data_IF_701284545619
#
_entry.id   IF_701284545619
#
_cell.length_a   1.000
_cell.length_b   1.000
_cell.length_c   1.000
_cell.angle_alpha   90.00
_cell.angle_beta   90.00
_cell.angle_gamma   90.00
#
_symmetry.space_group_name_H-M   'P 1'
#
loop_
_entity.id
_entity.type
_entity.pdbx_description
1 polymer ?
#
# COMPACT_ATOMS: atom_id res chain seq x y z
N UNK A 1 9.51 -36.40 -16.75
CA UNK A 1 8.90 -36.76 -15.71
C UNK A 1 9.02 -36.59 -14.42
N UNK A 2 9.37 -36.03 -13.89
CA UNK A 2 9.92 -36.03 -11.88
C UNK A 2 8.72 -36.28 -10.89
N UNK A 3 8.98 -37.73 -10.65
CA UNK A 3 7.91 -37.84 -9.74
C UNK A 3 8.69 -36.90 -8.25
N UNK A 4 7.86 -35.73 -8.28
CA UNK A 4 7.49 -34.69 -7.30
C UNK A 4 6.86 -35.19 -6.16
N UNK A 5 7.35 -36.01 -5.20
CA UNK A 5 6.47 -35.87 -4.06
C UNK A 5 7.05 -35.12 -2.97
N UNK A 6 7.40 -33.97 -2.90
CA UNK A 6 9.08 -33.52 -2.46
C UNK A 6 9.20 -32.72 -1.41
N UNK A 7 7.65 -32.14 -0.58
CA UNK A 7 8.20 -31.66 0.95
C UNK A 7 7.34 -32.44 1.78
N UNK A 8 8.09 -33.62 2.47
CA UNK A 8 7.58 -33.85 4.04
C UNK A 8 7.53 -32.81 4.82
N UNK A 9 6.38 -33.85 5.44
CA UNK A 9 5.36 -33.12 6.16
C UNK A 9 6.04 -32.48 7.48
N UNK A 10 5.25 -31.30 7.74
CA UNK A 10 6.26 -30.60 8.98
C UNK A 10 6.70 -31.20 10.07
N UNK A 11 7.66 -31.42 10.70
CA UNK A 11 8.33 -31.71 11.90
C UNK A 11 7.12 -31.88 12.97
N UNK A 12 6.90 -32.83 13.74
CA UNK A 12 6.31 -32.98 14.86
C UNK A 12 6.50 -32.05 16.44
N UNK A 13 7.60 -32.03 16.05
CA UNK A 13 9.00 -31.13 16.98
C UNK A 13 8.73 -29.70 16.37
N UNK A 14 8.56 -29.03 15.29
CA UNK A 14 8.25 -28.07 14.65
C UNK A 14 8.33 -26.74 15.61
N UNK A 15 8.89 -25.62 15.85
CA UNK A 15 8.37 -24.62 15.91
C UNK A 15 7.19 -23.91 15.92
N UNK A 16 6.25 -23.03 17.03
CA UNK A 16 5.10 -22.59 16.01
C UNK A 16 5.44 -21.48 14.25
N UNK A 17 6.12 -21.00 14.36
CA UNK A 17 6.65 -20.16 13.41
C UNK A 17 6.91 -20.90 12.40
N UNK A 18 7.62 -21.76 12.35
CA UNK A 18 7.89 -22.73 11.30
C UNK A 18 7.04 -23.43 10.34
N UNK A 19 5.81 -23.41 11.16
CA UNK A 19 4.75 -23.74 10.14
C UNK A 19 3.86 -22.25 9.19
N UNK A 20 4.39 -21.48 9.40
CA UNK A 20 3.91 -20.49 8.07
C UNK A 20 5.14 -20.75 7.15
N UNK A 21 6.41 -20.47 7.70
CA UNK A 21 7.48 -21.11 6.62
C UNK A 21 7.34 -22.22 5.42
N UNK A 22 6.74 -23.35 6.48
CA UNK A 22 6.45 -24.30 5.79
C UNK A 22 5.39 -24.27 4.90
N UNK A 23 4.52 -23.09 5.09
CA UNK A 23 2.91 -23.17 3.69
C UNK A 23 3.81 -22.05 3.07
N UNK A 24 5.00 -21.19 3.28
CA UNK A 24 5.81 -20.43 2.31
C UNK A 24 6.47 -20.85 1.18
N UNK A 25 6.97 -22.02 1.78
CA UNK A 25 8.27 -23.23 0.93
C UNK A 25 6.50 -23.90 0.36
N UNK A 26 5.50 -24.57 0.26
CA UNK A 26 4.80 -25.14 -0.35
C UNK A 26 4.10 -23.71 -1.60
N UNK A 27 3.58 -22.74 -1.11
CA UNK A 27 3.21 -21.55 -2.15
C UNK A 27 4.04 -21.63 -2.90
N UNK A 28 5.68 -21.30 -2.83
CA UNK A 28 6.54 -21.07 -3.93
C UNK A 28 6.64 -22.15 -4.63
N UNK A 29 6.43 -23.44 -4.20
CA UNK A 29 6.49 -24.74 -4.60
C UNK A 29 5.63 -24.68 -5.84
N UNK A 30 4.56 -24.26 -5.54
CA UNK A 30 3.11 -24.13 -6.46
C UNK A 30 3.12 -22.91 -7.17
N UNK A 31 3.65 -21.77 -6.85
CA UNK A 31 3.91 -20.50 -8.26
C UNK A 31 4.76 -21.30 -9.02
N UNK A 32 6.43 -22.34 -8.83
CA UNK A 32 6.55 -22.91 -9.59
C UNK A 32 6.04 -23.98 -11.07
N UNK A 33 5.20 -24.00 -10.62
CA UNK A 33 4.25 -25.31 -11.39
C UNK A 33 4.51 -26.68 -10.23
N UNK A 34 5.28 -27.04 -9.21
CA UNK A 34 5.42 -27.93 -8.55
C UNK A 34 4.37 -28.30 -7.28
N UNK A 35 3.69 -29.26 -7.58
CA UNK A 35 2.27 -29.17 -6.31
C UNK A 35 1.38 -28.34 -7.20
N UNK A 36 0.49 -28.55 -5.32
CA UNK A 36 -0.96 -28.03 -5.47
C UNK A 36 -0.58 -27.07 -4.40
N UNK A 37 -0.99 -25.44 -4.42
CA UNK A 37 -1.12 -24.37 -3.31
C UNK A 37 -1.83 -24.98 -1.70
N UNK A 38 -0.65 -24.55 -0.42
CA UNK A 38 -1.32 -25.62 0.25
C UNK A 38 -3.02 -24.61 0.79
N UNK A 39 -3.74 -25.85 1.62
CA UNK A 39 -4.82 -25.46 1.66
C UNK A 39 -5.20 -24.10 3.09
N UNK A 40 -5.98 -23.34 2.32
CA UNK A 40 -5.94 -22.17 2.49
C UNK A 40 -7.27 -22.30 4.48
N UNK A 41 -8.06 -22.22 3.93
CA UNK A 41 -9.30 -23.01 5.15
C UNK A 41 -8.86 -23.06 6.31
N UNK A 42 -7.48 -23.78 6.76
CA UNK A 42 -7.14 -24.11 7.99
C UNK A 42 -6.06 -22.76 8.43
N UNK A 43 -5.38 -21.94 7.47
CA UNK A 43 -4.87 -20.35 7.19
C UNK A 43 -5.98 -19.26 8.03
N UNK A 44 -7.10 -19.37 7.23
CA UNK A 44 -8.09 -18.71 7.25
C UNK A 44 -8.89 -18.51 9.03
N UNK A 45 -8.49 -19.72 9.20
CA UNK A 45 -9.80 -20.10 10.54
C UNK A 45 -8.41 -19.73 11.62
N UNK A 46 -7.28 -19.73 11.71
CA UNK A 46 -6.16 -18.96 12.54
C UNK A 46 -6.67 -17.77 13.07
N UNK A 47 -7.18 -16.75 12.00
CA UNK A 47 -7.36 -15.09 12.60
C UNK A 47 -9.10 -15.39 12.89
N UNK A 48 -10.21 -16.00 13.05
CA UNK A 48 -10.98 -15.96 13.77
C UNK A 48 -11.30 -16.00 15.01
N UNK A 49 -10.70 -15.34 15.90
CA UNK A 49 -10.78 -14.64 17.37
C UNK A 49 -11.10 -14.41 18.08
N UNK A 50 -12.00 -15.08 19.08
CA UNK A 50 -13.25 -14.62 19.86
C UNK A 50 -12.55 -13.93 20.84
N UNK A 51 -12.97 -12.57 21.79
CA UNK A 51 -12.53 -12.31 23.02
C UNK A 51 -11.72 -13.13 24.05
N UNK A 52 -12.02 -14.13 23.75
CA UNK A 52 -12.00 -15.08 25.27
C UNK A 52 -10.37 -15.88 24.38
N UNK A 53 -10.26 -16.08 23.12
CA UNK A 53 -9.08 -16.78 22.07
C UNK A 53 -7.87 -16.03 22.07
N UNK A 54 -8.14 -14.53 22.04
CA UNK A 54 -6.79 -13.86 22.08
C UNK A 54 -6.43 -13.97 23.11
N UNK A 55 -5.94 -13.88 24.57
CA UNK A 55 -5.54 -14.35 25.82
C UNK A 55 -5.21 -15.86 25.61
N UNK A 56 -6.02 -16.71 24.87
CA UNK A 56 -5.56 -18.06 25.55
C UNK A 56 -4.65 -18.69 24.21
N UNK A 57 -4.67 -20.07 24.11
CA UNK A 57 -3.85 -20.62 23.24
C UNK A 57 -3.68 -20.09 21.60
N UNK A 58 -4.73 -20.32 20.93
CA UNK A 58 -5.16 -19.49 20.57
C UNK A 58 -4.61 -18.15 19.53
N UNK A 59 -4.63 -17.49 20.12
CA UNK A 59 -4.22 -15.86 20.14
C UNK A 59 -2.60 -16.03 20.11
N UNK A 60 -1.92 -16.52 21.46
CA UNK A 60 -0.75 -16.61 21.66
C UNK A 60 0.11 -17.60 20.56
N UNK A 61 -0.55 -18.89 19.88
CA UNK A 61 -0.68 -19.54 18.31
C UNK A 61 -0.19 -18.57 17.19
N UNK A 62 -1.04 -17.76 17.25
CA UNK A 62 -1.44 -16.77 16.03
C UNK A 62 -0.08 -16.08 16.18
N UNK A 63 0.56 -15.37 17.43
CA UNK A 63 1.40 -14.52 17.69
C UNK A 63 2.88 -15.00 17.38
N UNK A 64 2.68 -16.18 18.33
CA UNK A 64 4.21 -17.21 17.88
C UNK A 64 4.25 -17.49 16.44
N UNK A 65 3.05 -17.97 15.42
CA UNK A 65 3.48 -18.07 14.46
C UNK A 65 3.49 -16.92 13.37
N UNK A 66 3.43 -15.72 13.90
CA UNK A 66 3.40 -14.38 13.22
C UNK A 66 4.76 -13.58 13.38
N UNK A 67 5.69 -14.12 14.50
CA UNK A 67 6.36 -13.18 15.53
C UNK A 67 7.70 -12.90 14.54
N UNK A 68 8.70 -13.49 13.79
CA UNK A 68 9.75 -13.27 13.06
C UNK A 68 9.17 -12.56 11.41
N UNK A 69 8.28 -12.53 10.91
CA UNK A 69 7.60 -12.26 10.01
C UNK A 69 6.37 -10.65 10.16
N UNK A 70 6.57 -10.40 11.26
CA UNK A 70 5.17 -9.07 11.10
C UNK A 70 5.90 -7.89 10.26
N UNK A 71 5.53 -6.97 9.32
CA UNK A 71 6.39 -5.93 8.70
C UNK A 71 7.36 -5.51 9.29
N UNK A 72 8.52 -5.12 8.80
CA UNK A 72 9.12 -4.98 9.53
C UNK A 72 9.74 -3.24 8.52
N UNK A 73 10.14 -3.79 7.14
CA UNK A 73 10.33 -2.58 6.58
C UNK A 73 9.78 -2.40 4.98
N UNK A 74 9.75 -3.63 4.79
CA UNK A 74 9.40 -4.14 3.33
C UNK A 74 7.41 -4.47 3.05
N UNK A 75 7.04 -3.49 2.19
CA UNK A 75 5.47 -3.64 1.98
C UNK A 75 5.34 -3.62 0.76
N UNK A 76 4.91 -4.69 0.17
CA UNK A 76 4.19 -5.98 1.44
C UNK A 76 4.73 -7.07 1.41
N UNK A 77 6.32 -7.25 0.79
CA UNK A 77 7.15 -7.99 1.81
C UNK A 77 7.08 -9.18 0.64
N UNK A 78 8.11 -9.96 0.52
CA UNK A 78 8.12 -11.45 0.02
C UNK A 78 7.27 -12.74 0.81
N UNK A 79 7.11 -12.36 2.18
CA UNK A 79 6.54 -13.47 3.18
C UNK A 79 4.82 -13.16 2.88
N UNK A 80 3.90 -12.03 3.09
CA UNK A 80 2.88 -11.76 2.66
C UNK A 80 2.57 -12.22 0.98
N UNK A 81 3.56 -12.40 0.20
CA UNK A 81 3.08 -12.54 -1.29
C UNK A 81 2.80 -14.23 -1.48
N UNK A 82 3.71 -14.69 -0.33
CA UNK A 82 4.30 -16.16 0.13
C UNK A 82 2.88 -16.99 1.19
N UNK A 83 2.14 -16.24 1.67
CA UNK A 83 1.55 -16.75 2.77
C UNK A 83 -0.20 -16.04 1.84
N UNK A 84 -0.38 -15.61 0.85
CA UNK A 84 -1.71 -15.05 0.17
C UNK A 84 -1.60 -15.31 -1.32
N UNK A 85 -0.50 -16.48 -1.43
CA UNK A 85 -0.59 -16.98 -2.81
C UNK A 85 -1.68 -17.92 -3.36
N UNK A 86 -2.51 -18.93 -1.96
CA UNK A 86 -3.50 -19.74 -2.04
C UNK A 86 -4.92 -19.02 -2.51
N UNK A 87 -4.81 -17.93 -1.89
CA UNK A 87 -6.10 -16.88 -2.15
C UNK A 87 -5.64 -16.76 -3.63
N UNK A 88 -4.53 -15.85 -3.71
CA UNK A 88 -4.21 -15.07 -5.14
C UNK A 88 -4.46 -15.98 -6.39
N UNK A 89 -4.06 -17.47 -6.55
CA UNK A 89 -3.86 -18.08 -7.53
C UNK A 89 -5.27 -18.69 -7.62
N UNK A 90 -6.61 -18.60 -7.14
CA UNK A 90 -7.79 -19.07 -7.74
C UNK A 90 -8.85 -17.72 -7.83
N UNK A 91 -9.73 -17.99 -8.33
CA UNK A 91 -10.62 -17.40 -8.72
C UNK A 91 -11.23 -16.68 -7.28
N UNK A 92 -12.12 -15.82 -7.28
CA UNK A 92 -12.94 -15.15 -5.76
C UNK A 92 -11.85 -14.97 -5.13
N UNK A 93 -10.51 -14.65 -5.54
CA UNK A 93 -9.48 -14.11 -4.93
C UNK A 93 -10.27 -12.40 -3.87
N UNK A 94 -10.76 -11.85 -4.12
CA UNK A 94 -11.13 -10.65 -4.09
C UNK A 94 -12.12 -10.59 -2.77
N UNK A 95 -13.30 -12.12 -2.60
CA UNK A 95 -13.97 -12.17 -1.98
C UNK A 95 -13.50 -13.18 -0.99
N UNK A 96 -12.45 -14.09 -1.38
CA UNK A 96 -11.38 -14.63 -0.08
C UNK A 96 -10.54 -14.00 0.60
N UNK A 97 -9.81 -12.73 0.20
CA UNK A 97 -8.89 -11.58 0.90
C UNK A 97 -10.68 -10.94 2.13
N UNK A 98 -11.66 -10.21 1.19
CA UNK A 98 -12.48 -9.96 1.98
C UNK A 98 -13.10 -10.87 3.25
N UNK A 99 -13.11 -11.99 3.10
CA UNK A 99 -13.52 -12.51 4.11
C UNK A 99 -12.56 -12.85 5.45
N UNK A 100 -11.34 -13.10 4.85
CA UNK A 100 -9.76 -12.94 5.67
C UNK A 100 -10.04 -11.78 6.21
N UNK A 101 -10.11 -10.50 6.24
CA UNK A 101 -10.13 -9.23 6.70
C UNK A 101 -11.11 -9.46 7.67
N UNK A 102 -12.50 -9.88 7.10
CA UNK A 102 -13.69 -9.26 7.96
C UNK A 102 -13.43 -10.79 8.99
N UNK A 103 -12.98 -11.78 8.92
CA UNK A 103 -12.80 -12.87 10.14
C UNK A 103 -11.68 -12.26 11.51
N UNK A 104 -10.87 -11.60 10.55
CA UNK A 104 -9.49 -10.91 11.96
C UNK A 104 -10.57 -9.54 12.83
N UNK A 105 -12.01 -9.39 12.44
CA UNK A 105 -12.84 -8.33 13.47
C UNK A 105 -12.16 -7.87 15.12
N UNK A 106 -12.34 -9.12 15.98
CA UNK A 106 -12.02 -8.89 17.01
C UNK A 106 -10.45 -8.43 17.07
N UNK A 107 -9.71 -8.57 16.25
CA UNK A 107 -8.17 -7.66 16.32
C UNK A 107 -8.53 -6.48 15.63
N UNK A 108 -9.61 -5.86 15.37
CA UNK A 108 -10.07 -4.41 15.03
C UNK A 108 -10.40 -3.96 16.01
N UNK A 109 -11.27 -4.43 17.00
CA UNK A 109 -12.10 -4.10 17.98
C UNK A 109 -10.91 -4.20 19.40
N UNK A 110 -9.37 -5.39 19.51
CA UNK A 110 -8.54 -4.67 20.37
C UNK A 110 -7.68 -3.76 19.58
N UNK A 111 -7.71 -3.41 18.47
CA UNK A 111 -7.09 -2.16 18.16
C UNK A 111 -7.81 -0.73 18.48
N UNK A 112 -9.05 -0.75 18.80
CA UNK A 112 -9.78 0.08 18.92
C UNK A 112 -9.55 0.48 19.87
N UNK A 113 -10.39 -0.43 20.95
CA UNK A 113 -10.83 0.00 22.36
C UNK A 113 -10.18 -0.86 23.62
N UNK A 114 -8.99 -1.27 22.79
CA UNK A 114 -8.09 -2.31 23.82
C UNK A 114 -8.60 -3.92 23.84
N UNK A 115 -7.86 -4.42 24.92
CA UNK A 115 -8.33 -5.66 24.92
C UNK A 115 -9.15 -5.91 26.81
N UNK A 116 -10.33 -6.83 26.29
CA UNK A 116 -11.28 -6.71 27.53
C UNK A 116 -10.60 -6.70 29.17
N UNK A 117 -9.45 -7.30 29.16
CA UNK A 117 -8.43 -8.02 30.67
C UNK A 117 -7.58 -6.74 30.72
N UNK A 118 -7.09 -6.58 29.81
CA UNK A 118 -5.74 -5.53 29.24
C UNK A 118 -4.81 -5.49 30.45
N UNK A 119 -5.03 -4.72 31.49
CA UNK A 119 -4.24 -4.92 32.67
C UNK A 119 -3.28 -4.05 32.35
N UNK A 120 -1.91 -4.23 32.53
CA UNK A 120 -0.99 -3.79 32.09
C UNK A 120 0.07 -3.78 30.19
N UNK A 121 -1.05 -5.11 29.99
CA UNK A 121 -1.03 -5.42 28.95
C UNK A 121 -1.36 -4.96 27.29
N UNK A 122 -2.77 -3.82 27.69
CA UNK A 122 -3.51 -3.11 26.82
C UNK A 122 -2.47 -2.49 25.71
N UNK A 123 -1.37 -1.93 26.09
CA UNK A 123 -0.55 -1.16 24.99
C UNK A 123 0.10 -2.39 23.90
N UNK A 124 0.72 -3.54 24.30
CA UNK A 124 1.37 -4.91 23.68
C UNK A 124 0.28 -5.01 23.06
N UNK A 125 -1.22 -5.49 23.92
CA UNK A 125 -2.20 -6.13 22.91
C UNK A 125 -2.65 -5.35 21.69
N UNK A 126 -2.73 -3.95 21.89
CA UNK A 126 -3.08 -3.36 20.63
C UNK A 126 -1.72 -2.97 19.72
N UNK A 127 -0.44 -2.96 20.11
CA UNK A 127 0.43 -3.20 19.31
C UNK A 127 0.48 -4.65 18.41
N UNK A 128 -0.12 -5.50 18.57
CA UNK A 128 0.34 -6.97 18.19
C UNK A 128 -0.73 -7.02 17.70
N UNK A 129 -2.00 -6.64 17.67
CA UNK A 129 -2.81 -6.67 16.70
C UNK A 129 -3.09 -5.86 15.57
N UNK A 130 -2.64 -4.27 15.66
CA UNK A 130 -1.47 -3.71 14.84
C UNK A 130 -0.82 -4.24 13.81
N UNK A 131 -0.15 -5.09 14.49
CA UNK A 131 1.17 -5.87 13.65
C UNK A 131 0.18 -6.73 12.38
N UNK A 132 -0.41 -7.13 13.39
CA UNK A 132 -1.08 -8.73 12.58
C UNK A 132 -1.95 -8.31 11.62
N UNK A 133 -2.96 -7.03 11.89
CA UNK A 133 -3.47 -6.26 10.99
C UNK A 133 -3.01 -6.04 9.99
N UNK A 134 -1.52 -5.11 9.99
CA UNK A 134 -1.09 -4.43 9.05
C UNK A 134 -0.59 -6.30 8.31
N UNK A 135 -0.07 -7.30 8.55
CA UNK A 135 0.05 -8.16 7.36
C UNK A 135 -0.95 -8.75 7.02
N UNK A 136 -2.10 -8.44 7.33
CA UNK A 136 -3.21 -9.21 6.54
C UNK A 136 -3.24 -7.95 4.96
N UNK A 137 -2.90 -6.41 5.81
CA UNK A 137 -3.09 -5.52 4.27
C UNK A 137 -1.41 -5.81 3.59
N UNK A 138 -0.61 -6.20 3.75
CA UNK A 138 0.13 -6.63 3.15
C UNK A 138 0.12 -7.93 2.19
N UNK A 139 -0.36 -9.19 2.75
CA UNK A 139 -1.16 -10.06 2.63
C UNK A 139 -1.87 -9.98 1.04
N UNK A 140 -3.13 -8.82 1.61
CA UNK A 140 -3.55 -8.10 0.31
C UNK A 140 -3.12 -7.27 -1.25
N UNK A 141 -2.34 -6.52 -0.74
CA UNK A 141 -1.30 -5.93 -1.77
C UNK A 141 -0.97 -6.88 -2.27
N UNK A 142 -0.15 -7.96 -2.09
CA UNK A 142 0.25 -9.05 -2.63
C UNK A 142 -0.53 -10.23 -3.30
N UNK A 143 -1.39 -10.45 -2.80
CA UNK A 143 -3.15 -10.72 -3.87
C UNK A 143 -2.85 -10.40 -4.80
N UNK A 144 -3.24 -9.02 -4.76
CA UNK A 144 -3.25 -7.98 -5.92
C UNK A 144 -2.51 -7.97 -6.95
N UNK A 145 -0.97 -7.79 -6.24
CA UNK A 145 0.55 -8.18 -7.40
C UNK A 145 0.35 -9.67 -7.87
N UNK A 146 0.14 -10.85 -7.33
CA UNK A 146 -0.11 -12.23 -7.81
C UNK A 146 -1.41 -12.26 -8.93
N UNK A 147 -2.44 -11.24 -8.75
CA UNK A 147 -3.28 -11.69 -10.08
C UNK A 147 -3.50 -10.72 -11.07
N UNK A 148 -2.55 -9.88 -10.66
CA UNK A 148 -2.46 -8.64 -11.53
C UNK A 148 -1.25 -9.47 -12.63
N UNK A 149 -0.27 -10.20 -12.18
CA UNK A 149 0.95 -11.14 -12.89
C UNK A 149 0.01 -11.87 -14.11
N UNK A 150 -1.10 -12.47 -13.63
CA UNK A 150 -1.40 -13.18 -14.21
C UNK A 150 -2.99 -13.02 -15.40
N UNK A 151 -2.99 -11.64 -15.23
CA UNK A 151 -3.85 -10.76 -15.88
C UNK A 151 -4.07 -11.03 -17.30
N UNK A 152 -4.30 -11.79 -18.03
CA UNK A 152 -5.04 -11.74 -19.79
C UNK A 152 -5.01 -10.50 -20.04
N UNK A 153 -4.57 -9.75 -21.44
CA UNK A 153 -4.84 -8.86 -22.31
C UNK A 153 -6.41 -7.92 -22.13
N UNK A 154 -7.14 -9.18 -22.58
CA UNK A 154 -8.66 -9.17 -22.48
C UNK A 154 -9.59 -9.96 -21.47
N UNK A 155 -9.22 -10.11 -20.56
CA UNK A 155 -9.42 -11.11 -19.14
C UNK A 155 -10.92 -9.83 -18.08
N UNK A 156 -11.75 -9.21 -18.79
CA UNK A 156 -12.48 -8.46 -18.55
C UNK A 156 -13.34 -9.08 -16.84
N UNK A 157 -12.93 -10.25 -16.41
CA UNK A 157 -13.80 -10.79 -15.15
C UNK A 157 -12.65 -10.32 -14.05
N UNK A 158 -11.01 -11.32 -14.54
CA UNK A 158 -9.65 -11.11 -13.76
C UNK A 158 -9.76 -9.67 -13.41
N UNK A 159 -9.79 -8.70 -14.11
CA UNK A 159 -9.70 -7.03 -14.36
C UNK A 159 -10.59 -6.79 -12.94
N UNK A 160 -12.08 -7.19 -13.47
CA UNK A 160 -13.12 -6.11 -12.33
C UNK A 160 -12.94 -7.57 -11.08
N UNK A 161 -12.06 -7.92 -10.83
CA UNK A 161 -11.74 -8.93 -9.42
C UNK A 161 -10.71 -7.94 -8.75
N UNK A 162 -9.76 -7.79 -9.59
CA UNK A 162 -8.65 -6.63 -9.21
C UNK A 162 -9.07 -5.51 -8.90
N UNK A 163 -9.94 -4.68 -9.36
CA UNK A 163 -11.10 -3.68 -9.30
C UNK A 163 -11.40 -3.66 -7.81
N UNK A 164 -12.08 -4.51 -7.57
CA UNK A 164 -12.90 -4.98 -6.06
C UNK A 164 -12.06 -5.29 -5.33
N UNK A 165 -10.91 -6.10 -5.68
CA UNK A 165 -10.11 -6.46 -4.19
C UNK A 165 -9.04 -4.52 -3.95
N UNK A 166 -8.98 -3.91 -4.93
CA UNK A 166 -8.83 -2.59 -4.84
C UNK A 166 -9.36 -1.64 -3.57
N UNK A 167 -10.53 -1.63 -4.24
CA UNK A 167 -12.00 -1.07 -3.86
C UNK A 167 -11.68 -1.41 -1.83
N UNK A 168 -11.71 -3.05 -1.80
CA UNK A 168 -11.81 -3.27 -0.75
C UNK A 168 -10.42 -3.25 0.42
N UNK A 169 -9.44 -3.19 -0.27
CA UNK A 169 -8.31 -2.35 0.29
C UNK A 169 -8.20 -1.40 0.41
N UNK A 170 -8.57 0.18 -0.15
CA UNK A 170 -8.26 1.21 0.06
C UNK A 170 -9.16 0.92 1.55
N UNK A 171 -10.47 0.48 1.56
CA UNK A 171 -11.49 0.51 2.61
C UNK A 171 -10.92 0.45 3.74
N UNK A 172 -10.16 -0.74 4.14
CA UNK A 172 -9.57 -1.49 4.88
C UNK A 172 -8.49 -0.67 5.39
N UNK A 173 -7.82 -0.16 4.86
CA UNK A 173 -6.68 0.67 5.00
C UNK A 173 -6.82 2.05 5.88
N UNK A 174 -8.28 2.81 4.56
CA UNK A 174 -8.50 3.95 5.53
C UNK A 174 -9.47 3.35 6.95
N UNK A 175 -10.35 2.18 7.06
CA UNK A 175 -10.57 2.20 8.38
C UNK A 175 -10.08 2.02 9.53
N UNK A 176 -8.66 1.43 9.55
CA UNK A 176 -7.16 1.14 9.77
C UNK A 176 -6.65 2.95 10.61
N UNK A 177 -6.83 3.37 9.22
CA UNK A 177 -6.25 4.70 9.51
C UNK A 177 -6.97 6.08 10.47
N UNK A 178 -7.99 5.44 10.49
CA UNK A 178 -9.15 6.11 11.41
C UNK A 178 -9.56 5.94 12.64
N UNK A 179 -8.69 3.77 13.19
CA UNK A 179 -9.00 3.58 14.29
C UNK A 179 -7.74 4.04 15.31
N UNK A 180 -6.32 4.02 13.96
CA UNK A 180 -5.05 4.30 14.59
C UNK A 180 -4.63 5.95 14.66
N UNK A 181 -4.64 5.79 16.17
CA UNK A 181 -3.91 7.18 16.36
C UNK A 181 -2.53 7.48 16.26
N UNK A 182 -1.42 6.14 16.57
CA UNK A 182 0.10 6.23 16.58
C UNK A 182 0.35 4.68 16.03
N UNK A 183 -0.21 3.69 16.19
CA UNK A 183 0.66 2.59 16.06
C UNK A 183 0.97 2.17 14.63
N UNK A 184 1.64 1.68 14.21
CA UNK A 184 1.78 1.40 12.71
C UNK A 184 1.12 2.84 11.42
N UNK A 185 0.90 3.47 12.07
CA UNK A 185 0.47 4.84 10.96
C UNK A 185 0.79 4.83 9.93
N UNK A 186 1.87 5.30 9.80
CA UNK A 186 3.14 5.58 8.93
C UNK A 186 3.16 4.24 8.03
N UNK A 187 2.91 2.92 8.35
CA UNK A 187 2.89 2.00 7.40
C UNK A 187 1.47 1.65 6.88
N UNK A 188 0.53 1.93 7.67
CA UNK A 188 -0.95 2.04 6.72
C UNK A 188 -0.88 3.08 5.71
N UNK A 189 -0.08 4.02 6.11
CA UNK A 189 0.24 5.29 5.38
C UNK A 189 0.91 4.90 3.99
N UNK A 190 1.87 3.81 4.19
CA UNK A 190 2.70 3.34 2.86
C UNK A 190 1.84 2.28 2.23
N UNK A 191 1.15 1.60 2.73
CA UNK A 191 0.07 0.51 1.91
C UNK A 191 -0.91 1.69 1.67
N UNK A 192 -1.67 2.56 1.95
CA UNK A 192 -2.52 3.38 0.69
C UNK A 192 -1.93 3.87 -0.27
N UNK A 193 -0.08 4.51 0.03
CA UNK A 193 0.78 5.21 -1.49
C UNK A 193 1.06 4.15 -2.04
N UNK A 194 1.01 2.33 -1.96
CA UNK A 194 1.00 1.41 -2.86
C UNK A 194 -0.33 0.98 -3.37
N UNK A 195 -1.28 1.42 -2.59
CA UNK A 195 -2.76 0.92 -3.00
C UNK A 195 -2.63 2.08 -4.81
N UNK A 196 -2.42 3.47 -4.20
CA UNK A 196 -2.60 4.87 -5.03
C UNK A 196 -1.57 4.25 -6.28
N UNK A 197 -0.47 3.96 -5.56
CA UNK A 197 0.82 3.94 -7.04
C UNK A 197 0.38 2.69 -8.42
N UNK A 198 -0.71 1.26 -7.64
CA UNK A 198 -1.31 0.62 -8.47
C UNK A 198 -2.44 1.09 -9.11
N UNK A 199 -3.10 1.83 -8.60
CA UNK A 199 -3.71 2.55 -9.21
C UNK A 199 -3.51 3.65 -10.47
N UNK A 200 -2.80 4.18 -10.48
CA UNK A 200 -1.89 4.68 -11.71
C UNK A 200 -1.38 4.05 -12.15
N UNK A 201 -0.53 3.28 -11.52
CA UNK A 201 0.72 1.92 -12.59
C UNK A 201 -0.63 1.28 -13.53
N UNK A 202 -1.65 0.72 -13.26
CA UNK A 202 -2.84 -0.07 -14.16
C UNK A 202 -3.68 0.83 -14.66
N UNK A 203 -3.75 2.36 -14.47
CA UNK A 203 -4.88 2.89 -15.21
C UNK A 203 -5.20 2.85 -16.46
N UNK A 204 -6.06 2.61 -17.40
CA UNK A 204 -6.44 2.79 -18.74
C UNK A 204 -5.33 3.36 -19.78
N UNK A 205 -5.31 4.62 -19.16
CA UNK A 205 -5.26 5.89 -20.27
C UNK A 205 -3.63 5.60 -20.42
N UNK A 206 -2.61 5.26 -19.09
CA UNK A 206 -1.25 4.30 -19.05
C UNK A 206 -1.50 3.64 -19.41
N UNK A 207 -1.80 2.23 -19.31
CA UNK A 207 -1.76 1.15 -19.64
C UNK A 207 -1.01 0.98 -21.16
N UNK A 208 -1.32 1.51 -22.24
CA UNK A 208 -1.17 1.50 -23.32
C UNK A 208 -1.42 -0.02 -24.44
N UNK A 209 -0.69 -0.17 -25.23
CA UNK A 209 -0.98 -1.35 -25.48
C UNK A 209 -0.64 -2.46 -25.21
N UNK A 210 0.86 -2.42 -24.44
CA UNK A 210 1.80 -3.25 -23.56
C UNK A 210 1.36 -4.17 -22.62
N UNK A 211 0.34 -3.73 -21.78
CA UNK A 211 0.02 -4.32 -20.75
C UNK A 211 -1.50 -4.05 -20.42
N UNK A 212 -2.22 -4.59 -19.49
CA UNK A 212 -3.61 -5.24 -19.61
C UNK A 212 -4.10 -3.62 -19.10
N UNK A 213 -5.00 -2.75 -19.18
CA UNK A 213 -5.55 -2.11 -17.95
C UNK A 213 -6.39 -2.94 -17.54
N UNK A 214 -6.13 -2.58 -15.71
CA UNK A 214 -7.40 -2.97 -14.57
C UNK A 214 -8.50 -1.74 -14.41
N UNK A 215 -7.73 -0.27 -14.46
CA UNK A 215 -8.35 0.41 -13.82
C UNK A 215 -9.37 1.50 -15.07
N UNK A 216 -10.46 1.66 -14.88
CA UNK A 216 -11.03 2.66 -15.97
C UNK A 216 -11.04 4.09 -15.05
N UNK A 217 -10.91 5.27 -15.85
CA UNK A 217 -11.05 6.72 -15.14
C UNK A 217 -11.95 7.01 -13.99
N UNK A 218 -13.26 5.97 -14.66
CA UNK A 218 -14.68 6.13 -14.04
C UNK A 218 -14.72 5.51 -12.59
N UNK A 219 -13.91 4.42 -12.54
CA UNK A 219 -13.95 3.69 -11.11
C UNK A 219 -13.66 4.36 -9.57
N UNK A 220 -14.57 3.84 -8.90
CA UNK A 220 -14.94 4.52 -7.57
C UNK A 220 -13.75 5.30 -6.76
N UNK A 221 -12.24 4.31 -6.92
CA UNK A 221 -11.19 4.70 -6.17
C UNK A 221 -10.22 5.60 -7.87
N UNK A 222 -10.59 6.68 -7.49
CA UNK A 222 -9.97 7.66 -8.21
C UNK A 222 -8.42 8.12 -8.11
N UNK A 223 -7.71 8.51 -8.97
CA UNK A 223 -6.44 8.94 -9.34
C UNK A 223 -6.57 10.39 -7.93
N UNK A 224 -7.50 10.78 -7.98
CA UNK A 224 -7.89 11.93 -7.46
C UNK A 224 -8.12 12.26 -5.80
N UNK A 225 -9.08 11.16 -5.94
CA UNK A 225 -9.38 10.65 -4.45
C UNK A 225 -8.40 10.54 -4.29
N UNK A 226 -7.01 9.51 -4.26
CA UNK A 226 -5.81 9.52 -3.39
C UNK A 226 -4.68 11.33 -3.07
N UNK A 227 -4.88 11.51 -4.09
CA UNK A 227 -4.44 13.45 -4.15
C UNK A 227 -5.11 13.87 -3.36
N UNK A 228 -6.57 14.01 -2.97
CA UNK A 228 -7.02 15.05 -1.96
C UNK A 228 -6.81 14.03 -0.57
N UNK A 229 -6.84 12.50 -0.81
CA UNK A 229 -6.70 12.24 0.83
C UNK A 229 -4.96 12.53 1.02
N UNK A 230 -3.96 12.42 0.44
CA UNK A 230 -3.04 13.17 0.27
C UNK A 230 -2.58 14.56 0.71
N UNK A 231 -2.93 15.18 0.56
CA UNK A 231 -3.44 16.40 0.06
C UNK A 231 -3.50 16.99 1.89
N UNK A 232 -4.38 16.20 3.02
CA UNK A 232 -4.39 16.69 4.47
C UNK A 232 -2.91 17.09 4.56
N UNK A 233 -1.96 16.46 5.03
CA UNK A 233 -0.63 16.29 5.10
C UNK A 233 -0.03 16.61 3.71
N UNK A 234 1.08 18.22 4.01
CA UNK A 234 1.75 18.38 2.69
C UNK A 234 3.15 17.06 2.70
N UNK A 235 3.75 16.81 4.10
CA UNK A 235 4.86 15.77 3.70
C UNK A 235 4.29 14.43 3.15
N UNK A 236 3.10 13.72 3.40
CA UNK A 236 2.35 12.83 2.70
C UNK A 236 2.04 13.24 1.25
N UNK A 237 1.88 14.14 1.07
CA UNK A 237 1.25 14.25 -0.60
C UNK A 237 2.81 14.66 -1.41
N UNK A 238 3.74 15.12 -0.69
CA UNK A 238 4.91 14.97 -1.29
C UNK A 238 5.61 13.49 -1.20
N UNK A 239 5.54 13.00 -0.50
CA UNK A 239 5.95 11.83 -0.54
C UNK A 239 5.62 11.03 -1.82
N UNK A 240 3.75 10.99 -1.77
CA UNK A 240 3.34 10.22 -2.91
C UNK A 240 3.80 10.79 -4.19
N UNK A 241 3.58 11.80 -4.40
CA UNK A 241 4.16 12.68 -5.90
C UNK A 241 5.78 12.21 -6.18
N UNK A 242 6.70 12.29 -5.29
CA UNK A 242 7.81 11.60 -5.57
C UNK A 242 7.80 10.54 -5.42
N UNK A 243 7.12 9.42 -5.42
CA UNK A 243 6.96 7.96 -5.53
C UNK A 243 6.52 7.77 -7.00
N UNK A 244 5.25 8.89 -7.34
CA UNK A 244 4.85 8.40 -8.70
C UNK A 244 6.08 9.07 -9.61
N UNK A 245 6.84 9.70 -9.28
CA UNK A 245 8.39 10.47 -10.48
C UNK A 245 9.35 9.54 -10.68
N UNK A 246 9.33 8.88 -9.19
CA UNK A 246 10.36 7.95 -9.44
C UNK A 246 9.91 6.58 -9.78
N UNK A 247 8.66 6.21 -10.24
CA UNK A 247 8.44 5.40 -11.21
C UNK A 247 7.97 5.31 -12.28
N UNK A 248 8.69 6.76 -13.03
CA UNK A 248 8.58 7.06 -14.20
C UNK A 248 7.28 8.12 -14.39
N UNK A 249 5.99 7.88 -13.92
CA UNK A 249 4.97 8.16 -13.96
C UNK A 249 4.51 9.50 -15.37
N UNK A 250 3.72 9.87 -15.76
CA UNK A 250 4.37 11.37 -16.77
C UNK A 250 3.45 12.45 -16.25
N UNK A 251 4.80 13.33 -16.30
CA UNK A 251 4.33 14.66 -15.21
C UNK A 251 3.73 15.68 -16.16
N UNK A 252 2.87 15.21 -17.64
CA UNK A 252 2.27 16.10 -17.54
C UNK A 252 0.26 15.67 -17.09
N UNK A 253 0.00 13.89 -17.46
CA UNK A 253 -0.67 13.30 -16.80
C UNK A 253 -0.75 13.93 -14.81
N UNK A 254 0.41 13.43 -14.60
CA UNK A 254 0.01 14.16 -12.58
C UNK A 254 -0.06 15.48 -12.40
N UNK A 255 0.02 16.86 -13.32
CA UNK A 255 -0.19 17.82 -13.56
C UNK A 255 -1.79 18.28 -13.95
N UNK A 256 -2.16 17.52 -14.69
CA UNK A 256 -3.39 16.99 -14.71
C UNK A 256 -4.49 17.08 -13.89
N UNK A 257 -4.21 15.46 -13.55
CA UNK A 257 -4.71 15.36 -12.32
C UNK A 257 -4.56 15.83 -11.08
N UNK A 258 -3.47 16.64 -10.42
CA UNK A 258 -3.48 18.22 -9.07
C UNK A 258 -4.37 19.21 -9.82
N UNK A 259 -4.47 19.62 -11.08
CA UNK A 259 -5.50 20.57 -11.36
C UNK A 259 -6.92 20.64 -11.48
N UNK A 260 -6.98 19.10 -11.68
CA UNK A 260 -8.40 18.60 -11.59
C UNK A 260 -8.95 18.48 -10.26
N UNK A 261 -7.99 17.48 -9.10
CA UNK A 261 -8.21 17.84 -7.53
C UNK A 261 -7.91 18.95 -7.12
N UNK A 262 -7.83 20.23 -8.36
CA UNK A 262 -7.75 21.57 -7.49
C UNK A 262 -6.67 21.66 -6.20
N UNK A 263 -5.80 20.89 -6.40
CA UNK A 263 -4.32 21.01 -5.43
C UNK A 263 -3.21 22.14 -6.05
N UNK A 264 -3.46 23.33 -4.96
CA UNK A 264 -1.70 23.80 -5.74
C UNK A 264 -0.71 23.37 -4.90
N UNK A 265 0.43 22.56 -5.75
CA UNK A 265 1.54 21.79 -5.06
C UNK A 265 2.54 23.09 -4.73
N UNK A 266 2.39 24.54 -4.97
CA UNK A 266 3.43 25.37 -4.39
C UNK A 266 3.55 25.82 -3.05
N UNK A 267 1.92 26.10 -2.93
CA UNK A 267 1.43 26.07 -1.61
C UNK A 267 1.70 24.99 -0.54
N UNK A 268 1.29 23.80 -1.07
CA UNK A 268 1.94 22.43 -0.28
C UNK A 268 2.96 22.39 -0.12
N UNK A 269 3.92 22.69 -0.82
CA UNK A 269 5.83 22.78 -0.71
C UNK A 269 6.01 23.59 0.45
N UNK A 270 5.40 25.15 -0.12
CA UNK A 270 5.82 26.25 0.70
C UNK A 270 5.18 26.28 2.44
N UNK A 271 4.01 25.44 2.84
CA UNK A 271 3.42 25.10 4.43
C UNK A 271 4.79 24.01 4.58
N UNK A 272 5.37 22.86 3.70
CA UNK A 272 5.90 22.14 4.52
C UNK A 272 7.36 22.38 4.85
N UNK A 273 7.94 23.37 4.32
CA UNK A 273 9.27 24.33 4.53
C UNK A 273 9.14 25.02 5.47
N UNK A 274 8.00 25.75 5.54
CA UNK A 274 7.51 26.53 7.27
C UNK A 274 7.49 25.59 7.80
N UNK A 275 6.90 24.71 8.02
CA UNK A 275 6.38 23.03 8.89
C UNK A 275 7.97 22.62 9.31
N UNK A 276 8.89 22.25 8.25
CA UNK A 276 10.24 21.98 8.94
C UNK A 276 11.08 22.83 9.44
N UNK A 277 10.96 24.36 9.21
CA UNK A 277 11.92 25.19 9.92
C UNK A 277 11.02 25.16 11.58
N UNK A 278 9.55 24.64 11.81
CA UNK A 278 9.19 24.76 13.35
C UNK A 278 9.88 23.14 13.88
N UNK A 279 9.77 22.17 13.21
CA UNK A 279 9.79 21.14 13.85
C UNK A 279 10.54 20.31 12.66
N UNK A 280 11.62 20.18 12.63
CA UNK A 280 12.50 19.34 11.10
C UNK A 280 12.20 17.74 11.51
N UNK A 281 12.32 17.37 12.66
CA UNK A 281 11.78 16.12 13.41
C UNK A 281 10.95 15.36 13.26
N UNK A 282 9.42 16.35 12.90
CA UNK A 282 7.90 16.13 12.50
C UNK A 282 8.02 15.91 10.93
N UNK A 283 8.40 17.19 10.53
CA UNK A 283 8.45 17.68 9.22
C UNK A 283 9.75 17.56 8.73
N UNK A 284 9.82 15.59 8.00
CA UNK A 284 11.41 16.02 7.14
C UNK A 284 11.18 16.57 6.08
N UNK A 285 11.70 16.81 5.57
CA UNK A 285 12.35 18.02 4.29
C UNK A 285 13.24 17.23 3.55
N UNK A 286 12.98 16.42 2.57
CA UNK A 286 13.80 15.51 1.18
C UNK A 286 14.09 16.47 0.22
N UNK A 287 15.53 16.81 0.04
CA UNK A 287 15.85 17.76 -1.04
C UNK A 287 15.74 16.67 -2.65
N UNK A 288 16.02 15.19 -2.68
CA UNK A 288 15.60 14.64 -3.49
C UNK A 288 14.22 14.28 -3.99
N UNK A 289 13.57 14.50 -3.12
CA UNK A 289 12.03 14.29 -2.93
C UNK A 289 11.44 15.50 -4.24
N UNK A 290 11.58 17.07 -3.31
CA UNK A 290 11.71 18.09 -4.31
C UNK A 290 12.23 18.36 -5.29
N UNK A 291 13.56 17.93 -5.67
CA UNK A 291 13.40 17.66 -7.34
C UNK A 291 13.37 17.14 -7.95
N UNK A 292 12.47 15.81 -7.45
CA UNK A 292 11.96 15.08 -8.58
C UNK A 292 10.48 15.61 -8.65
N UNK A 293 9.88 16.36 -7.83
CA UNK A 293 8.34 17.17 -8.30
C UNK A 293 8.54 18.50 -8.91
N UNK A 294 9.88 18.90 -8.67
CA UNK A 294 9.75 20.19 -9.35
C UNK A 294 9.05 20.32 -11.15
N UNK A 295 8.89 19.25 -11.57
CA UNK A 295 8.31 19.09 -13.28
C UNK A 295 7.23 19.44 -13.12
N UNK A 296 6.12 19.15 -11.51
CA UNK A 296 4.91 19.34 -11.31
C UNK A 296 4.46 20.55 -11.54
N UNK A 297 5.12 21.62 -10.94
CA UNK A 297 4.67 22.56 -9.88
C UNK A 297 4.88 23.71 -11.68
N UNK A 298 3.79 24.90 -11.76
CA UNK A 298 3.54 25.44 -12.84
C UNK A 298 5.49 26.21 -12.68
N UNK A 299 5.84 26.82 -13.95
CA UNK A 299 6.85 27.46 -14.31
C UNK A 299 6.69 28.60 -13.99
N UNK A 300 7.63 29.17 -12.68
CA UNK A 300 7.28 30.74 -12.76
C UNK A 300 7.63 31.54 -13.88
N UNK A 301 6.60 32.14 -14.42
CA UNK A 301 7.00 33.37 -15.60
C UNK A 301 8.59 34.31 -14.94
N UNK A 302 9.70 34.28 -15.63
CA UNK A 302 10.50 34.65 -15.34
C UNK A 302 10.49 36.57 -15.69
N UNK A 303 10.55 37.25 -14.42
CA UNK A 303 10.38 38.30 -15.33
C UNK A 303 10.86 38.82 -16.31
N UNK A 304 10.01 39.26 -17.29
CA UNK A 304 10.87 39.90 -19.10
C UNK A 304 11.66 40.85 -17.82
N UNK A 305 12.85 41.00 -18.47
CA UNK A 305 14.41 41.63 -18.26
C UNK A 305 13.53 42.62 -19.40
N UNK A 306 13.72 43.86 -18.63
CA UNK A 306 13.83 44.93 -19.55
C UNK A 306 14.75 44.88 -19.47
N UNK A 307 14.21 45.31 -21.24
CA UNK A 307 15.25 46.02 -22.50
C UNK A 307 15.56 47.05 -21.96
N UNK A 308 16.96 47.70 -21.38
CA UNK A 308 17.66 49.04 -21.92
C UNK A 308 17.05 50.04 -22.25
N UNK A 309 16.17 50.94 -22.44
CA UNK A 309 15.87 51.65 -23.50
C UNK A 309 17.05 52.70 -23.69
N UNK A 310 17.84 52.13 -25.01
CA UNK A 310 18.52 52.60 -25.26
C UNK A 310 18.11 54.00 -26.20
N UNK A 311 18.55 54.68 -25.03
CA UNK A 311 18.04 56.41 -25.95
C UNK A 311 19.21 56.87 -26.98
N UNK A 312 18.87 57.04 -27.86
CA UNK A 312 20.06 57.91 -29.17
C UNK A 312 20.47 59.40 -28.30
N UNK A 313 21.50 58.98 -28.85
CA UNK A 313 22.47 60.61 -28.46
C UNK A 313 22.42 61.71 -29.36
N UNK A 314 22.14 62.68 -28.82
CA UNK A 314 21.62 63.94 -29.50
C UNK A 314 22.88 63.87 -30.63
N UNK A 315 22.59 64.75 -31.74
CA UNK A 315 23.16 65.52 -32.90
C UNK A 315 22.83 66.73 -32.34
N UNK A 316 23.84 67.57 -32.18
CA UNK A 316 24.60 68.94 -32.33
C UNK A 316 25.39 69.68 -33.34
N UNK A 317 24.81 70.28 -33.43
CA UNK A 317 25.26 71.04 -34.75
C UNK A 317 25.57 70.64 -36.10
N UNK A 318 25.10 71.76 -37.15
CA UNK A 318 25.56 72.83 -37.88
C UNK A 318 24.30 73.17 -38.43
#
# INVERSE_FOLDING_TARGET
MLNRGLVPALPADAAPWEAWCYRCVLSMLADEGIGEPPPFAAFADQWQLTPEDWHQQKGRDLLARASTRLPSDEIPGLFAHLLVFPIASRAGFAAGWLRLWNSAHYLREVLEFGSFDAGESDYSDRADASSLLLLLGCMGLGCFDQAARRLGRDDQVEAGELVSLHRILTSAAMEISQLVDTLHRDRWQTVLQHLALRRIYWDGRIAGTSRAAVFDPEDETSIQAYLQYFHADPGDLIAFLHACMSNGFDAAMLREELHDAAINLQACVTSLLRLHELNERRYPLRADALQAIAPLMPAVPRPRRSVPATMPAGQGTT
#
